data_IF_431034390085
#
_entry.id   IF_431034390085
#
_cell.length_a   1.000
_cell.length_b   1.000
_cell.length_c   1.000
_cell.angle_alpha   90.00
_cell.angle_beta   90.00
_cell.angle_gamma   90.00
#
_symmetry.space_group_name_H-M   'P 1'
#
loop_
_entity.id
_entity.type
_entity.pdbx_description
1 polymer ?
#
# COMPACT_ATOMS: atom_id res chain seq x y z
N UNK A 1 -5.62 32.48 3.90
CA UNK A 1 -5.26 31.61 4.85
C UNK A 1 -6.62 31.20 5.95
N UNK A 2 -6.35 29.89 6.69
CA UNK A 2 -7.04 29.47 7.06
C UNK A 2 -7.80 30.07 8.29
N UNK A 3 -7.38 30.74 9.40
CA UNK A 3 -7.58 31.75 9.91
C UNK A 3 -8.72 32.51 9.55
N UNK A 4 -8.40 33.34 8.04
CA UNK A 4 -9.59 33.94 7.46
C UNK A 4 -10.94 33.38 6.90
N UNK A 5 -10.92 32.23 6.80
CA UNK A 5 -12.15 31.00 6.26
C UNK A 5 -12.57 30.85 7.62
N UNK A 6 -12.02 30.83 8.38
CA UNK A 6 -12.63 30.67 9.97
C UNK A 6 -13.48 31.78 10.32
N UNK A 7 -12.74 33.08 10.23
CA UNK A 7 -13.40 34.32 10.73
C UNK A 7 -14.79 34.34 9.70
N UNK A 8 -14.61 34.21 8.49
CA UNK A 8 -15.80 35.16 8.01
C UNK A 8 -17.08 33.74 8.05
N UNK A 9 -16.42 32.08 8.28
CA UNK A 9 -17.44 31.57 9.12
C UNK A 9 -18.11 31.79 9.96
N UNK A 10 -17.87 32.53 11.25
CA UNK A 10 -17.91 32.68 12.40
C UNK A 10 -19.15 33.81 12.01
N UNK A 11 -18.17 35.24 11.27
CA UNK A 11 -18.92 36.19 11.42
C UNK A 11 -20.37 35.87 10.07
N UNK A 12 -20.51 35.12 9.74
CA UNK A 12 -21.62 34.96 9.00
C UNK A 12 -22.98 33.86 9.29
N UNK A 13 -22.16 33.10 9.98
CA UNK A 13 -23.07 31.95 10.64
C UNK A 13 -22.77 31.60 11.96
N UNK A 14 -22.20 32.49 12.99
CA UNK A 14 -22.03 32.53 14.26
C UNK A 14 -21.91 30.90 14.76
N UNK A 15 -21.68 30.69 16.06
CA UNK A 15 -21.49 29.63 16.92
C UNK A 15 -21.70 28.33 15.65
N UNK A 16 -22.97 28.30 15.34
CA UNK A 16 -23.56 27.07 14.63
C UNK A 16 -22.69 26.56 13.71
N UNK A 17 -22.35 27.52 12.61
CA UNK A 17 -21.16 27.19 11.20
C UNK A 17 -20.20 26.90 11.84
N UNK A 18 -19.59 27.63 13.39
CA UNK A 18 -18.25 27.09 13.58
C UNK A 18 -18.40 25.56 14.19
N UNK A 19 -19.36 25.07 14.68
CA UNK A 19 -19.84 23.75 15.00
C UNK A 19 -19.85 22.59 13.80
N UNK A 20 -20.32 23.37 12.76
CA UNK A 20 -20.07 22.18 11.61
C UNK A 20 -18.89 22.64 11.09
N UNK A 21 -18.15 23.67 11.01
CA UNK A 21 -17.00 23.50 10.00
C UNK A 21 -15.51 22.54 11.41
N UNK A 22 -16.37 22.82 12.63
CA UNK A 22 -15.34 21.75 13.41
C UNK A 22 -15.49 20.24 12.89
N UNK A 23 -17.21 20.09 12.50
CA UNK A 23 -17.43 18.37 12.45
C UNK A 23 -16.79 17.82 11.04
N UNK A 24 -17.06 19.18 10.25
CA UNK A 24 -16.35 18.29 8.85
C UNK A 24 -14.82 18.18 9.21
N UNK A 25 -14.18 19.30 9.61
CA UNK A 25 -12.05 19.27 10.11
C UNK A 25 -12.01 18.00 10.54
N UNK A 26 -13.05 17.54 11.46
CA UNK A 26 -12.52 16.43 12.38
C UNK A 26 -12.68 15.25 11.76
N UNK A 27 -13.56 14.94 10.85
CA UNK A 27 -13.90 13.87 9.60
C UNK A 27 -12.90 14.20 8.44
N UNK A 28 -12.30 15.27 8.06
CA UNK A 28 -11.13 15.04 7.34
C UNK A 28 -9.59 14.59 7.90
N UNK A 29 -9.65 14.92 9.37
CA UNK A 29 -8.65 14.94 10.07
C UNK A 29 -8.51 13.17 10.40
N UNK A 30 -9.68 12.28 10.37
CA UNK A 30 -10.03 10.66 10.18
C UNK A 30 -9.54 10.08 9.40
N UNK A 31 -10.21 11.09 7.60
CA UNK A 31 -9.42 10.40 6.46
C UNK A 31 -8.21 10.45 6.32
N UNK A 32 -7.48 11.51 6.82
CA UNK A 32 -5.93 11.88 6.40
C UNK A 32 -5.43 10.48 7.49
N UNK A 33 -5.73 10.09 8.54
CA UNK A 33 -5.33 9.50 9.50
C UNK A 33 -5.54 8.02 8.60
N UNK A 34 -6.67 7.29 8.46
CA UNK A 34 -7.07 6.52 7.71
C UNK A 34 -6.02 6.53 6.44
N UNK A 35 -5.64 6.93 5.64
CA UNK A 35 -5.19 7.20 4.91
C UNK A 35 -3.53 7.05 4.65
N UNK A 36 -2.94 7.40 5.87
CA UNK A 36 -1.43 7.07 6.31
C UNK A 36 -1.33 5.74 6.81
N UNK A 37 -2.39 5.43 7.57
CA UNK A 37 -2.30 3.79 8.21
C UNK A 37 -2.22 2.89 6.90
N UNK A 38 -3.08 3.14 5.96
CA UNK A 38 -3.40 2.60 4.71
C UNK A 38 -1.87 2.28 3.75
N UNK A 39 -0.94 3.53 3.79
CA UNK A 39 0.13 4.00 3.64
C UNK A 39 1.14 3.29 4.28
N UNK A 40 1.11 3.27 5.49
CA UNK A 40 1.94 2.64 6.43
C UNK A 40 1.87 0.90 6.33
N UNK A 41 0.41 0.69 5.83
CA UNK A 41 0.52 -0.92 5.43
C UNK A 41 0.90 -1.43 4.43
N UNK A 42 1.05 -0.15 3.28
CA UNK A 42 1.85 -0.68 2.02
C UNK A 42 3.54 -0.41 1.87
N UNK A 43 4.12 0.08 3.09
CA UNK A 43 5.44 0.79 3.39
C UNK A 43 6.30 -0.58 4.21
N UNK A 44 5.20 -1.74 5.15
CA UNK A 44 5.71 -2.96 5.46
C UNK A 44 6.47 -3.42 4.30
N UNK A 45 7.75 -3.80 4.27
CA UNK A 45 8.19 -4.53 3.15
C UNK A 45 7.43 -6.18 3.31
N UNK A 46 6.76 -6.72 2.51
CA UNK A 46 5.83 -7.92 2.67
C UNK A 46 6.76 -9.17 3.21
N UNK A 47 6.83 -9.62 4.56
CA UNK A 47 6.83 -10.72 5.06
C UNK A 47 8.02 -11.45 4.23
N UNK A 48 9.45 -11.44 4.80
CA UNK A 48 10.19 -12.26 3.89
C UNK A 48 9.86 -13.38 3.45
N UNK A 49 9.48 -13.67 1.79
CA UNK A 49 9.33 -14.98 1.30
C UNK A 49 9.64 -16.26 1.87
N UNK A 50 8.87 -16.92 2.28
CA UNK A 50 9.49 -18.37 2.87
C UNK A 50 10.39 -18.89 2.03
N UNK A 51 12.00 -19.13 2.80
CA UNK A 51 13.18 -19.53 1.98
C UNK A 51 12.60 -20.40 1.27
N UNK A 52 12.40 -20.22 -0.03
CA UNK A 52 12.20 -21.02 -0.91
C UNK A 52 13.13 -22.03 -1.07
N UNK A 53 12.73 -23.51 -0.53
CA UNK A 53 13.93 -24.12 -0.72
C UNK A 53 14.64 -24.37 -2.13
N UNK A 54 15.98 -24.35 -1.58
CA UNK A 54 16.61 -24.71 -2.37
C UNK A 54 16.71 -25.30 -3.35
N UNK A 55 16.29 -26.85 -2.95
CA UNK A 55 16.47 -28.29 -3.19
C UNK A 55 15.31 -28.10 -4.46
N UNK A 56 13.80 -27.66 -3.87
CA UNK A 56 12.88 -27.21 -5.33
C UNK A 56 13.58 -26.80 -6.36
N UNK A 57 14.01 -25.37 -6.08
CA UNK A 57 14.61 -24.80 -7.04
C UNK A 57 15.61 -25.36 -8.04
N UNK A 58 16.90 -26.12 -7.44
CA UNK A 58 17.60 -27.03 -8.23
C UNK A 58 16.98 -28.11 -8.54
N UNK A 59 16.02 -28.37 -8.37
CA UNK A 59 15.01 -29.77 -9.19
C UNK A 59 14.71 -29.37 -10.25
N UNK A 60 13.56 -28.44 -10.12
CA UNK A 60 13.34 -27.44 -11.44
C UNK A 60 13.83 -27.41 -12.58
N UNK A 61 15.46 -26.58 -11.60
CA UNK A 61 16.76 -26.30 -13.07
C UNK A 61 16.75 -27.80 -13.79
N UNK A 62 17.37 -28.93 -13.28
CA UNK A 62 17.77 -29.66 -13.11
C UNK A 62 16.47 -30.87 -14.11
N UNK A 63 15.29 -30.61 -13.85
CA UNK A 63 14.13 -30.84 -14.66
C UNK A 63 14.07 -30.35 -16.74
N UNK A 64 14.37 -29.22 -16.20
CA UNK A 64 14.25 -27.57 -17.35
C UNK A 64 15.31 -27.78 -18.51
N UNK A 65 16.50 -28.03 -17.88
CA UNK A 65 18.01 -28.33 -18.62
C UNK A 65 17.89 -29.74 -19.31
N UNK A 66 17.31 -30.59 -19.39
CA UNK A 66 17.20 -31.52 -20.42
C UNK A 66 17.37 -31.32 -21.72
N UNK A 67 18.54 -31.79 -22.52
CA UNK A 67 18.26 -30.85 -23.58
C UNK A 67 17.57 -32.01 -24.36
N UNK A 68 16.68 -31.89 -25.59
CA UNK A 68 16.35 -33.42 -25.95
C UNK A 68 17.34 -33.91 -27.29
N UNK A 69 18.32 -33.46 -26.78
CA UNK A 69 19.42 -34.29 -28.66
C UNK A 69 19.95 -35.84 -27.83
N UNK A 70 19.03 -36.34 -27.79
CA UNK A 70 18.90 -37.91 -27.66
C UNK A 70 18.69 -38.28 -29.19
N UNK A 71 19.54 -38.33 -30.21
CA UNK A 71 19.79 -38.71 -31.62
C UNK A 71 20.65 -39.65 -31.83
N UNK A 72 20.95 -40.78 -30.97
CA UNK A 72 21.74 -42.10 -31.92
C UNK A 72 22.73 -41.79 -32.62
N UNK A 73 23.62 -41.96 -32.96
CA UNK A 73 24.58 -42.11 -34.09
C UNK A 73 25.67 -43.21 -34.25
N UNK A 74 25.91 -44.40 -34.21
CA UNK A 74 26.60 -45.03 -34.48
C UNK A 74 27.58 -45.29 -35.35
N UNK A 75 28.54 -44.30 -35.85
CA UNK A 75 29.82 -45.07 -36.13
C UNK A 75 30.93 -44.74 -35.99
#
# INVERSE_FOLDING_TARGET
MVTTAVMNVRDRFGAEGLRDLMAVAQMELRNAEAAERRLAALSEPAAAAEPVDAADTQAWLAYTEVDPDGEDGRR
#
